data_IF_693836536502
#
_entry.id   IF_693836536502
#
_cell.length_a   1.000
_cell.length_b   1.000
_cell.length_c   1.000
_cell.angle_alpha   90.00
_cell.angle_beta   90.00
_cell.angle_gamma   90.00
#
_symmetry.space_group_name_H-M   'P 1'
#
loop_
_entity.id
_entity.type
_entity.pdbx_description
1 polymer ?
#
# COMPACT_ATOMS: atom_id res chain seq x y z
N UNK A 1 -15.24 -2.92 20.04
CA UNK A 1 -15.74 -3.00 18.68
C UNK A 1 -14.56 -2.39 17.86
N UNK A 2 -14.64 -3.15 16.75
CA UNK A 2 -13.55 -3.11 15.81
C UNK A 2 -13.89 -1.91 14.59
N UNK A 3 -13.65 -1.09 13.82
CA UNK A 3 -13.90 -0.09 12.70
C UNK A 3 -14.36 -0.84 11.82
N UNK A 4 -14.68 -0.37 10.87
CA UNK A 4 -14.98 -1.04 9.61
C UNK A 4 -14.02 -1.09 8.87
N UNK A 5 -13.17 -0.17 8.87
CA UNK A 5 -11.59 -0.45 8.59
C UNK A 5 -10.95 -1.51 9.13
N UNK A 6 -11.18 -1.54 10.08
CA UNK A 6 -10.05 -2.71 10.93
C UNK A 6 -10.91 -4.11 10.36
N UNK A 7 -12.14 -4.27 10.19
CA UNK A 7 -12.63 -5.18 9.50
C UNK A 7 -12.43 -5.78 7.80
N UNK A 8 -11.41 -4.75 7.62
CA UNK A 8 -11.57 -4.86 6.04
C UNK A 8 -12.82 -4.40 4.80
N UNK A 9 -13.84 -3.83 6.05
CA UNK A 9 -15.32 -3.59 5.32
C UNK A 9 -14.81 -2.14 4.27
N UNK A 10 -13.87 -1.65 4.72
CA UNK A 10 -13.46 0.30 4.39
C UNK A 10 -12.52 -0.11 4.19
N UNK A 11 -11.93 0.56 2.92
CA UNK A 11 -10.54 0.88 2.98
C UNK A 11 -10.53 2.26 3.50
N UNK A 12 -9.22 2.51 4.08
CA UNK A 12 -8.47 3.74 5.21
C UNK A 12 -8.40 4.74 3.49
N UNK A 13 -8.65 6.15 3.67
CA UNK A 13 -8.27 6.57 2.39
C UNK A 13 -6.77 7.83 2.68
N UNK A 14 -6.07 8.25 1.79
CA UNK A 14 -4.52 8.52 1.83
C UNK A 14 -4.45 9.14 3.12
N UNK A 15 -5.20 10.49 2.93
CA UNK A 15 -5.51 11.25 3.78
C UNK A 15 -5.38 11.35 5.49
N UNK A 16 -5.79 10.02 5.64
CA UNK A 16 -6.17 9.63 7.13
C UNK A 16 -4.71 8.89 7.37
N UNK A 17 -3.53 8.78 6.76
CA UNK A 17 -2.44 8.31 7.05
C UNK A 17 -1.66 9.21 7.98
N UNK A 18 -1.45 10.29 7.70
CA UNK A 18 -1.01 11.44 8.72
C UNK A 18 -1.47 11.32 9.72
N UNK A 19 -2.94 11.18 10.29
CA UNK A 19 -3.90 11.35 11.26
C UNK A 19 -3.61 9.80 12.06
N UNK A 20 -3.62 8.50 11.75
CA UNK A 20 -3.65 7.69 12.09
C UNK A 20 -1.98 7.32 12.16
N UNK A 21 -0.94 7.45 11.33
CA UNK A 21 0.49 7.55 12.35
C UNK A 21 0.55 8.34 13.41
N UNK A 22 -0.13 9.63 14.04
CA UNK A 22 0.11 10.55 14.91
C UNK A 22 -0.91 9.62 15.98
N UNK A 23 -1.74 9.02 15.72
CA UNK A 23 -2.55 8.88 16.96
C UNK A 23 -2.02 7.38 17.13
N UNK A 24 -1.49 6.27 16.63
CA UNK A 24 -0.75 5.07 16.53
C UNK A 24 0.57 4.93 16.89
N UNK A 25 1.16 6.43 17.03
CA UNK A 25 2.70 6.51 17.18
C UNK A 25 3.38 6.04 16.54
N UNK A 26 3.14 5.25 15.02
CA UNK A 26 3.65 4.72 13.81
C UNK A 26 4.61 5.81 13.12
N UNK A 27 5.51 4.90 12.58
CA UNK A 27 5.57 5.29 11.02
C UNK A 27 5.04 5.62 9.89
N UNK A 28 4.60 6.97 9.31
CA UNK A 28 4.46 7.53 8.35
C UNK A 28 4.45 6.29 7.03
N UNK A 29 5.62 6.22 7.38
CA UNK A 29 6.20 5.84 5.66
C UNK A 29 5.82 4.42 5.74
N UNK A 30 5.78 3.51 6.75
CA UNK A 30 5.16 2.53 7.18
C UNK A 30 3.83 1.84 6.81
N UNK A 31 2.95 3.00 7.36
CA UNK A 31 1.62 2.78 7.19
C UNK A 31 1.00 3.03 5.76
N UNK A 32 2.20 4.35 5.06
CA UNK A 32 1.90 4.06 3.45
C UNK A 32 2.35 3.05 2.71
N UNK A 33 3.67 2.61 2.98
CA UNK A 33 3.63 1.49 2.19
C UNK A 33 2.56 0.00 2.19
N UNK A 34 2.19 -0.15 3.54
CA UNK A 34 1.03 -0.72 3.50
C UNK A 34 -0.15 -0.63 2.91
N UNK A 35 -0.90 0.86 3.13
CA UNK A 35 -1.47 1.23 2.38
C UNK A 35 -1.87 1.39 0.74
N UNK A 36 -0.26 1.58 0.48
CA UNK A 36 -0.36 1.52 -0.91
C UNK A 36 -0.38 -0.27 -1.52
N UNK A 37 0.81 -1.11 -0.74
CA UNK A 37 0.84 -2.37 -1.07
C UNK A 37 -0.82 -3.14 -1.17
N UNK A 38 -2.19 -2.75 0.03
CA UNK A 38 -2.79 -2.71 -0.31
C UNK A 38 -3.94 -2.68 -1.65
N UNK A 39 -3.40 -1.40 -2.31
CA UNK A 39 -3.54 -0.80 -3.81
C UNK A 39 -3.45 -1.57 -5.13
N UNK A 40 -2.07 -2.21 -4.77
CA UNK A 40 -1.34 -2.75 -5.57
C UNK A 40 -2.02 -3.94 -5.90
N UNK A 41 -2.47 -5.01 -4.65
CA UNK A 41 -3.10 -6.20 -4.58
C UNK A 41 -4.41 -5.90 -5.42
N UNK A 42 -5.32 -4.93 -4.63
CA UNK A 42 -6.57 -4.53 -5.27
C UNK A 42 -6.42 -4.54 -7.00
N UNK A 43 -5.80 -3.81 -7.23
CA UNK A 43 -5.47 -4.05 -8.64
C UNK A 43 -5.53 -5.28 -9.19
N UNK A 44 -4.57 -6.28 -8.92
CA UNK A 44 -4.01 -7.45 -9.43
C UNK A 44 -4.50 -8.49 -9.30
N UNK A 45 -5.01 -8.59 -7.79
CA UNK A 45 -5.74 -9.98 -7.09
C UNK A 45 -6.17 -10.69 -8.00
N UNK A 46 -6.89 -10.76 -9.07
CA UNK A 46 -7.81 -11.42 -10.28
C UNK A 46 -6.98 -11.94 -11.15
N UNK A 47 -5.76 -11.41 -11.61
CA UNK A 47 -4.47 -11.60 -12.33
C UNK A 47 -3.76 -12.94 -12.50
N UNK A 48 -3.58 -13.88 -13.11
CA UNK A 48 -2.98 -15.36 -13.13
C UNK A 48 -1.37 -14.70 -12.74
N UNK A 49 -0.97 -13.86 -13.74
CA UNK A 49 0.29 -13.10 -13.80
C UNK A 49 0.54 -11.74 -12.55
N UNK A 50 -0.35 -12.01 -12.04
CA UNK A 50 -0.34 -10.51 -11.09
C UNK A 50 1.38 -10.88 -9.65
N UNK A 51 1.70 -11.85 -10.03
CA UNK A 51 2.94 -11.63 -9.50
C UNK A 51 4.46 -11.30 -9.90
N UNK A 52 4.32 -11.64 -11.32
CA UNK A 52 5.24 -11.26 -12.64
C UNK A 52 5.23 -9.85 -13.09
N UNK A 53 3.58 -9.61 -12.85
CA UNK A 53 3.30 -8.02 -13.08
C UNK A 53 4.03 -7.17 -12.14
N UNK A 54 4.24 -7.55 -10.84
CA UNK A 54 4.50 -6.65 -9.77
C UNK A 54 6.10 -6.85 -9.64
N UNK A 55 6.84 -8.02 -10.13
CA UNK A 55 8.21 -8.00 -10.51
C UNK A 55 8.59 -7.06 -11.30
N UNK A 56 8.01 -6.91 -11.95
CA UNK A 56 8.81 -5.92 -13.51
C UNK A 56 8.03 -4.71 -12.89
N UNK A 57 6.98 -4.67 -12.18
CA UNK A 57 6.98 -2.50 -11.94
C UNK A 57 8.15 -2.43 -10.98
N UNK A 58 8.64 -3.24 -10.16
CA UNK A 58 9.45 -3.25 -8.73
C UNK A 58 10.76 -3.09 -9.45
N UNK A 59 11.31 -3.86 -10.64
CA UNK A 59 12.50 -3.52 -11.38
C UNK A 59 12.89 -2.33 -12.18
N UNK A 60 11.66 -1.87 -12.88
CA UNK A 60 11.23 -0.50 -13.56
C UNK A 60 11.67 0.70 -12.78
N UNK A 61 10.84 0.46 -11.55
CA UNK A 61 11.21 1.69 -9.97
C UNK A 61 12.31 1.47 -9.56
N UNK A 62 13.44 0.62 -9.37
CA UNK A 62 14.81 0.41 -8.59
C UNK A 62 15.56 0.97 -9.60
N UNK A 63 15.28 1.01 -11.05
CA UNK A 63 16.56 1.03 -12.54
C UNK A 63 16.35 3.04 -12.10
N UNK A 64 14.82 2.96 -12.55
CA UNK A 64 14.71 5.22 -12.04
C UNK A 64 15.10 5.61 -10.81
N UNK A 65 15.40 4.80 -9.87
CA UNK A 65 15.73 5.38 -8.67
C UNK A 65 17.54 5.50 -8.73
N UNK A 66 17.97 4.25 -9.44
CA UNK A 66 19.64 4.33 -9.31
C UNK A 66 19.90 5.49 -10.87
N UNK A 67 19.10 5.89 -11.33
CA UNK A 67 19.28 6.82 -12.44
C UNK A 67 19.37 8.28 -12.08
N UNK A 68 19.06 8.64 -10.82
CA UNK A 68 18.70 9.61 -9.87
C UNK A 68 20.12 10.23 -9.27
#
# INVERSE_FOLDING_TARGET
MLSKIERGERHAKKEHIAVLSSILRTSYDDLLSLWLADKVYEVVKNEELALIAIEIADRELRTMINKK
#
